data_IF_584686546821
#
_entry.id   IF_584686546821
#
_cell.length_a   1.000
_cell.length_b   1.000
_cell.length_c   1.000
_cell.angle_alpha   90.00
_cell.angle_beta   90.00
_cell.angle_gamma   90.00
#
_symmetry.space_group_name_H-M   'P 1'
#
loop_
_entity.id
_entity.type
_entity.pdbx_description
1 polymer ?
#
# COMPACT_ATOMS: atom_id res chain seq x y z
N UNK A 1 -7.69 -41.16 -72.28
CA UNK A 1 -7.72 -40.15 -72.26
C UNK A 1 -8.34 -39.48 -70.76
N UNK A 2 -7.49 -39.94 -69.51
CA UNK A 2 -7.87 -39.46 -68.24
C UNK A 2 -7.53 -38.10 -67.67
N UNK A 3 -8.68 -37.10 -67.24
CA UNK A 3 -8.30 -36.13 -66.44
C UNK A 3 -8.36 -36.65 -65.31
N UNK A 4 -7.37 -35.86 -64.61
CA UNK A 4 -6.80 -36.02 -63.35
C UNK A 4 -7.16 -34.36 -62.80
N UNK A 5 -8.17 -34.47 -62.30
CA UNK A 5 -8.62 -33.02 -61.14
C UNK A 5 -7.72 -32.82 -59.95
N UNK A 6 -7.42 -31.76 -60.11
CA UNK A 6 -6.56 -31.20 -58.70
C UNK A 6 -7.31 -30.75 -58.03
N UNK A 7 -7.71 -30.98 -56.54
CA UNK A 7 -8.73 -30.07 -55.65
C UNK A 7 -7.40 -29.89 -54.94
N UNK A 8 -7.01 -28.67 -54.80
CA UNK A 8 -6.22 -27.47 -54.00
C UNK A 8 -7.59 -27.38 -53.00
N UNK A 9 -6.99 -27.95 -51.85
CA UNK A 9 -7.34 -27.50 -50.65
C UNK A 9 -6.84 -26.54 -49.90
N UNK A 10 -7.69 -25.57 -49.63
CA UNK A 10 -7.09 -24.29 -48.80
C UNK A 10 -7.41 -25.18 -47.39
N UNK A 11 -6.09 -24.77 -47.09
CA UNK A 11 -5.92 -24.90 -45.54
C UNK A 11 -6.66 -23.23 -44.57
N UNK A 12 -7.49 -23.74 -43.59
CA UNK A 12 -7.80 -22.59 -43.15
C UNK A 12 -6.66 -21.68 -42.28
N UNK A 13 -6.23 -20.82 -41.97
CA UNK A 13 -5.07 -20.14 -41.48
C UNK A 13 -5.46 -19.96 -40.14
N UNK A 14 -4.87 -21.19 -39.08
CA UNK A 14 -4.65 -20.93 -37.60
C UNK A 14 -4.77 -19.45 -36.76
N UNK A 15 -5.65 -18.82 -36.96
CA UNK A 15 -5.82 -18.08 -35.90
C UNK A 15 -4.82 -18.16 -34.79
N UNK A 16 -3.72 -17.23 -34.63
CA UNK A 16 -2.76 -17.69 -33.34
C UNK A 16 -3.75 -16.85 -32.24
N UNK A 17 -4.07 -17.58 -31.61
CA UNK A 17 -4.63 -16.64 -30.35
C UNK A 17 -3.91 -15.85 -29.39
N UNK A 18 -3.74 -14.87 -29.61
CA UNK A 18 -3.04 -13.61 -29.03
C UNK A 18 -3.20 -14.66 -27.91
N UNK A 19 -2.29 -14.85 -26.83
CA UNK A 19 -2.46 -15.02 -25.30
C UNK A 19 -2.92 -13.61 -24.63
N UNK A 20 -4.20 -13.64 -24.12
CA UNK A 20 -4.58 -12.26 -23.80
C UNK A 20 -3.60 -11.87 -22.39
N UNK A 21 -3.45 -10.60 -22.37
CA UNK A 21 -2.14 -9.97 -21.71
C UNK A 21 -2.81 -9.77 -19.97
N UNK A 22 -2.20 -10.38 -19.32
CA UNK A 22 -2.71 -9.76 -17.93
C UNK A 22 -2.05 -8.80 -17.33
N UNK A 23 -2.71 -8.23 -16.16
CA UNK A 23 -2.06 -7.19 -15.19
C UNK A 23 -2.85 -7.81 -13.88
N UNK A 24 -1.63 -8.27 -12.80
CA UNK A 24 -2.11 -8.61 -11.82
C UNK A 24 -1.47 -7.65 -10.49
N UNK A 25 -3.08 -7.50 -9.72
CA UNK A 25 -2.80 -6.13 -9.24
C UNK A 25 -2.81 -6.51 -7.25
N UNK A 26 -1.70 -6.38 -6.91
CA UNK A 26 -2.02 -6.19 -5.24
C UNK A 26 -2.73 -5.00 -4.71
N UNK A 27 -3.36 -5.76 -4.05
CA UNK A 27 -4.12 -4.30 -2.94
C UNK A 27 -4.40 -4.87 -1.95
N UNK A 28 -4.85 -4.06 -0.91
CA UNK A 28 -5.20 -4.03 0.86
C UNK A 28 -6.59 -3.85 0.75
N UNK A 29 -6.73 -3.90 2.26
CA UNK A 29 -8.65 -3.31 1.84
C UNK A 29 -8.93 -2.10 2.54
N UNK A 30 -8.44 -0.89 2.06
CA UNK A 30 -8.55 0.21 1.84
C UNK A 30 -7.74 0.89 0.55
N UNK A 31 -8.12 2.28 0.21
CA UNK A 31 -7.18 3.45 -0.24
C UNK A 31 -8.09 3.12 -1.76
N UNK A 32 -7.65 3.81 -2.33
CA UNK A 32 -7.80 3.92 -4.11
C UNK A 32 -7.95 2.67 -4.70
N UNK A 33 -6.75 1.58 -4.72
CA UNK A 33 -6.84 0.53 -5.59
C UNK A 33 -8.43 -0.36 -5.23
N UNK A 34 -8.76 -0.36 -3.98
CA UNK A 34 -9.70 -0.51 -3.38
C UNK A 34 -11.30 -0.41 -4.03
N UNK A 35 -11.11 1.45 -4.24
CA UNK A 35 -12.63 1.66 -4.86
C UNK A 35 -11.84 1.68 -6.46
N UNK A 36 -10.95 1.73 -7.20
CA UNK A 36 -10.55 1.26 -8.52
C UNK A 36 -11.53 -0.28 -9.05
N UNK A 37 -10.95 -1.46 -7.81
CA UNK A 37 -11.66 -2.97 -8.14
C UNK A 37 -13.21 -2.76 -8.14
N UNK A 38 -13.75 -1.77 -6.88
CA UNK A 38 -15.21 -1.33 -6.61
C UNK A 38 -15.85 -0.98 -7.92
N UNK A 39 -15.65 -0.24 -8.33
CA UNK A 39 -15.93 0.75 -9.47
C UNK A 39 -15.97 -0.44 -10.97
N UNK A 40 -14.35 -0.96 -11.10
CA UNK A 40 -14.52 -2.25 -12.22
C UNK A 40 -14.12 -1.11 -13.96
N UNK A 41 -13.96 0.15 -13.45
CA UNK A 41 -13.81 1.18 -14.96
C UNK A 41 -12.47 0.66 -15.01
N UNK A 42 -11.31 0.26 -14.49
CA UNK A 42 -10.47 -0.28 -15.11
C UNK A 42 -10.23 -1.41 -15.89
N UNK A 43 -11.39 -2.79 -15.46
CA UNK A 43 -11.08 -3.63 -16.24
C UNK A 43 -11.76 -3.28 -17.63
N UNK A 44 -12.71 -2.59 -17.72
CA UNK A 44 -13.63 -2.53 -18.55
C UNK A 44 -12.66 -1.43 -19.90
N UNK A 45 -11.75 -0.99 -19.28
CA UNK A 45 -10.69 0.04 -20.49
C UNK A 45 -10.19 -0.78 -20.88
N UNK A 46 -9.43 -1.73 -19.63
CA UNK A 46 -8.44 -3.05 -20.08
C UNK A 46 -9.03 -3.45 -21.10
N UNK A 47 -9.81 -4.36 -20.65
CA UNK A 47 -10.50 -5.34 -22.14
C UNK A 47 -10.94 -4.69 -23.31
N UNK A 48 -10.94 -3.80 -23.72
CA UNK A 48 -10.93 -2.93 -24.68
C UNK A 48 -9.60 -3.60 -25.40
N UNK A 49 -8.21 -3.35 -25.23
CA UNK A 49 -7.02 -3.76 -25.11
C UNK A 49 -6.35 -4.78 -25.21
N UNK A 50 -8.00 -6.24 -24.71
CA UNK A 50 -7.19 -7.38 -25.10
C UNK A 50 -6.41 -7.69 -23.93
N UNK A 51 -6.43 -7.17 -22.46
CA UNK A 51 -6.04 -7.14 -21.61
C UNK A 51 -7.01 -7.56 -19.92
N UNK A 52 -6.32 -8.65 -19.53
CA UNK A 52 -7.63 -8.85 -18.41
C UNK A 52 -6.65 -8.70 -16.75
N UNK A 53 -7.87 -8.09 -15.84
CA UNK A 53 -6.80 -7.56 -14.75
C UNK A 53 -7.12 -8.93 -13.81
N UNK A 54 -6.24 -9.01 -12.30
CA UNK A 54 -6.56 -9.95 -11.60
C UNK A 54 -6.31 -9.04 -10.61
N UNK A 55 -7.20 -9.55 -9.25
CA UNK A 55 -7.04 -8.97 -8.30
C UNK A 55 -6.33 -9.42 -7.02
N UNK A 56 -5.48 -9.64 -6.36
CA UNK A 56 -5.36 -10.34 -5.03
C UNK A 56 -5.09 -9.20 -3.95
N UNK A 57 -5.28 -10.02 -2.88
CA UNK A 57 -5.91 -9.28 -1.36
C UNK A 57 -4.69 -9.40 -0.77
N UNK A 58 -3.43 -8.73 0.21
CA UNK A 58 -2.71 -8.57 0.81
C UNK A 58 -3.12 -7.99 2.35
N UNK A 59 -2.63 -8.83 3.10
CA UNK A 59 -3.40 -7.93 4.88
C UNK A 59 -2.59 -6.92 5.10
N UNK A 60 -0.88 -6.57 4.37
CA UNK A 60 -0.34 -5.28 4.39
C UNK A 60 0.65 -5.23 3.71
N UNK A 61 1.72 -3.99 3.44
CA UNK A 61 2.21 -3.88 2.65
C UNK A 61 3.75 -4.52 2.38
N UNK A 62 4.32 -4.65 3.45
CA UNK A 62 5.83 -6.03 3.10
C UNK A 62 5.18 -7.30 2.43
N UNK A 63 3.93 -7.62 2.98
CA UNK A 63 3.75 -9.54 2.32
C UNK A 63 3.38 -9.22 0.19
N UNK A 64 2.79 -7.77 0.60
CA UNK A 64 2.32 -7.13 -1.10
C UNK A 64 3.84 -7.23 -1.74
N UNK A 65 4.73 -6.73 -1.36
CA UNK A 65 5.83 -6.61 -1.85
C UNK A 65 6.27 -7.59 -2.11
N UNK A 66 6.44 -9.02 -0.87
CA UNK A 66 6.92 -9.93 -1.24
C UNK A 66 5.90 -10.73 -2.73
N UNK A 67 4.96 -10.44 -2.58
CA UNK A 67 4.26 -10.63 -4.39
C UNK A 67 4.68 -10.30 -5.16
N UNK A 68 5.05 -9.11 -4.85
CA UNK A 68 5.65 -8.11 -6.27
C UNK A 68 7.06 -8.77 -6.45
N UNK A 69 7.74 -9.08 -5.70
CA UNK A 69 9.09 -9.18 -5.93
C UNK A 69 9.51 -11.20 -6.71
N UNK A 70 8.37 -12.15 -6.04
CA UNK A 70 8.38 -13.63 -6.65
C UNK A 70 7.40 -13.20 -7.49
N UNK A 71 7.03 -11.84 -8.36
CA UNK A 71 5.89 -12.24 -9.70
C UNK A 71 4.68 -12.65 -9.48
N UNK A 72 4.57 -12.60 -8.06
CA UNK A 72 2.85 -13.25 -8.39
C UNK A 72 1.91 -11.93 -8.75
N UNK A 73 2.31 -10.89 -8.59
CA UNK A 73 1.60 -9.61 -8.92
C UNK A 73 2.38 -8.85 -9.76
N UNK A 74 1.93 -7.59 -10.41
CA UNK A 74 2.65 -6.85 -11.28
C UNK A 74 2.98 -5.29 -10.79
N UNK A 75 2.06 -4.98 -9.70
CA UNK A 75 1.51 -3.61 -9.95
C UNK A 75 1.03 -3.51 -8.06
N UNK A 76 1.22 -2.79 -7.57
CA UNK A 76 0.58 -2.48 -6.43
C UNK A 76 0.56 -1.05 -5.50
N UNK A 77 -0.12 -1.04 -4.31
CA UNK A 77 -0.02 0.31 -3.69
C UNK A 77 0.32 -0.71 -1.82
N UNK A 78 1.24 0.39 -1.22
CA UNK A 78 2.07 0.31 -0.28
C UNK A 78 1.92 1.64 0.40
N UNK A 79 2.20 1.84 1.68
CA UNK A 79 2.86 3.11 2.51
C UNK A 79 4.51 3.23 2.07
N UNK A 80 4.59 4.34 2.84
CA UNK A 80 6.11 4.98 2.44
C UNK A 80 7.41 3.88 2.86
N UNK A 81 7.09 3.31 3.81
CA UNK A 81 8.35 2.32 4.39
C UNK A 81 8.63 0.77 3.76
N UNK A 82 7.73 0.24 3.58
CA UNK A 82 7.61 -1.27 2.57
C UNK A 82 8.57 -0.81 1.58
N UNK A 83 8.22 -0.45 0.36
CA UNK A 83 9.88 -0.31 -0.54
C UNK A 83 10.63 -0.02 0.04
N UNK A 84 11.35 0.62 1.50
CA UNK A 84 12.58 0.62 1.34
C UNK A 84 12.96 -0.78 1.91
N UNK A 85 12.28 -1.26 2.64
CA UNK A 85 12.52 -2.92 3.07
C UNK A 85 12.49 -3.57 2.39
N UNK A 86 12.24 -3.57 0.90
CA UNK A 86 11.77 -4.22 -0.06
C UNK A 86 12.98 -4.31 -0.79
N UNK A 87 13.50 -3.14 -1.47
CA UNK A 87 14.49 -2.59 -2.00
C UNK A 87 16.08 -2.85 -1.43
N UNK A 88 15.83 -2.65 0.19
CA UNK A 88 17.21 -3.34 0.74
C UNK A 88 17.35 -4.67 0.94
N UNK A 89 16.15 -5.72 0.67
CA UNK A 89 15.97 -7.01 0.51
C UNK A 89 16.45 -7.63 -1.08
N UNK A 90 16.64 -6.61 -1.45
CA UNK A 90 16.62 -6.74 -3.30
C UNK A 90 15.73 -7.11 -4.49
N UNK A 91 14.85 -6.45 -3.87
CA UNK A 91 13.69 -6.68 -4.65
C UNK A 91 13.79 -5.81 -6.22
N UNK A 92 13.26 -6.11 -6.93
CA UNK A 92 13.75 -5.48 -8.23
C UNK A 92 12.42 -4.94 -8.83
N UNK A 93 11.67 -3.26 -7.94
CA UNK A 93 10.61 -2.72 -8.18
C UNK A 93 11.04 -1.43 -9.05
N UNK A 94 9.79 -0.48 -9.15
CA UNK A 94 10.04 0.75 -9.51
C UNK A 94 9.02 1.67 -8.86
N UNK A 95 8.76 2.61 -8.37
CA UNK A 95 7.65 3.68 -8.11
C UNK A 95 7.39 4.27 -9.30
N UNK A 96 6.05 4.03 -9.65
CA UNK A 96 5.29 4.60 -10.52
C UNK A 96 4.21 5.82 -10.56
N UNK A 97 4.09 6.15 -9.35
CA UNK A 97 2.57 7.11 -8.53
C UNK A 97 3.06 7.17 -6.95
N UNK A 98 2.76 8.50 -6.47
CA UNK A 98 2.77 8.30 -4.77
C UNK A 98 0.79 9.36 -4.85
N UNK A 99 0.07 9.51 -3.36
CA UNK A 99 -0.68 9.85 -3.22
C UNK A 99 -0.04 11.15 -2.34
N UNK A 100 -0.49 12.13 -2.23
CA UNK A 100 -0.50 13.55 -1.05
C UNK A 100 0.04 12.68 0.07
N UNK A 101 0.37 13.60 1.06
CA UNK A 101 0.46 13.19 2.26
C UNK A 101 -0.71 12.83 3.20
N UNK A 102 -0.84 11.69 3.93
CA UNK A 102 -1.93 11.31 4.55
C UNK A 102 -1.42 11.59 6.76
N UNK A 103 -1.08 11.65 7.13
CA UNK A 103 -0.38 11.87 8.59
C UNK A 103 -1.22 10.73 9.54
N UNK A 104 -2.99 11.92 9.11
CA UNK A 104 -3.88 11.35 10.09
C UNK A 104 -4.67 10.11 10.02
N UNK A 105 -4.19 9.09 8.83
CA UNK A 105 -4.55 7.96 8.84
C UNK A 105 -3.57 6.92 9.64
N UNK A 106 -2.85 7.45 10.23
CA UNK A 106 -2.36 6.66 10.87
C UNK A 106 -1.90 7.03 12.41
N UNK A 107 -1.76 5.77 13.56
CA UNK A 107 -1.10 6.60 14.86
C UNK A 107 -1.01 5.26 15.69
N UNK A 108 -0.34 6.13 17.22
CA UNK A 108 0.07 5.15 18.08
C UNK A 108 -1.82 5.39 19.03
N UNK A 109 -2.01 3.85 19.13
CA UNK A 109 -3.35 3.94 20.25
C UNK A 109 -2.97 3.36 21.24
N UNK A 110 -3.96 3.39 22.47
CA UNK A 110 -3.60 3.08 23.30
C UNK A 110 -4.85 2.50 23.76
N UNK A 111 -4.98 1.55 25.37
CA UNK A 111 -6.29 1.52 25.65
C UNK A 111 -6.95 2.65 26.00
N UNK A 112 -8.74 2.30 26.03
CA UNK A 112 -9.81 3.69 26.87
C UNK A 112 -8.56 4.41 28.08
N UNK A 113 -8.19 3.25 29.28
CA UNK A 113 -7.96 3.25 30.56
C UNK A 113 -6.74 3.15 30.73
N UNK A 114 -5.89 3.47 29.96
CA UNK A 114 -4.21 3.39 29.34
C UNK A 114 -4.02 4.77 30.49
N UNK A 115 -2.97 4.60 31.67
CA UNK A 115 -1.79 5.25 32.23
C UNK A 115 -1.46 6.24 31.07
N UNK A 116 -0.77 5.92 29.95
CA UNK A 116 -0.04 6.62 29.31
C UNK A 116 -0.73 7.73 28.65
N UNK A 117 -0.16 8.68 28.95
CA UNK A 117 -0.84 9.74 28.32
C UNK A 117 0.10 11.01 27.38
N UNK A 118 1.24 10.95 27.15
CA UNK A 118 2.60 11.17 26.37
C UNK A 118 3.43 10.12 25.45
N UNK A 119 4.18 10.96 24.75
CA UNK A 119 5.14 9.61 24.13
C UNK A 119 6.05 9.26 25.02
N UNK A 120 6.46 10.24 25.82
CA UNK A 120 7.43 10.11 26.76
C UNK A 120 6.90 8.77 27.44
N UNK A 121 6.45 8.56 28.10
CA UNK A 121 5.25 7.65 28.69
C UNK A 121 5.57 6.08 27.91
N UNK A 122 5.87 6.29 26.59
CA UNK A 122 6.22 4.43 25.66
C UNK A 122 7.82 4.11 26.32
N UNK A 123 8.53 4.85 27.11
CA UNK A 123 9.71 4.07 27.85
C UNK A 123 9.20 2.69 28.37
N UNK A 124 10.36 1.65 28.08
CA UNK A 124 10.03 0.30 28.77
C UNK A 124 8.39 -0.23 28.12
N UNK A 125 7.83 0.16 27.35
CA UNK A 125 6.17 -0.06 27.11
C UNK A 125 6.51 -1.19 26.32
N UNK A 126 5.93 -2.42 26.26
CA UNK A 126 5.30 -3.29 25.13
C UNK A 126 4.48 -2.96 23.95
N UNK A 127 4.90 -2.81 22.64
CA UNK A 127 4.20 -2.00 21.49
C UNK A 127 3.80 -3.05 20.33
N UNK A 128 2.82 -3.07 19.85
CA UNK A 128 2.43 -4.25 18.64
C UNK A 128 2.85 -3.44 17.25
N UNK A 129 3.37 -3.27 16.15
CA UNK A 129 2.89 -3.31 15.20
C UNK A 129 2.82 -4.25 13.78
N UNK A 130 3.14 -3.33 12.77
CA UNK A 130 3.42 -4.52 11.62
C UNK A 130 5.08 -4.12 10.87
N UNK A 131 6.24 -5.09 11.04
CA UNK A 131 7.19 -4.94 11.10
C UNK A 131 7.49 -4.09 9.61
N UNK A 132 8.43 -3.42 8.96
CA UNK A 132 8.83 -2.72 8.28
C UNK A 132 7.51 -1.52 7.11
N UNK A 133 5.95 -1.80 8.04
CA UNK A 133 5.25 -1.05 7.16
C UNK A 133 5.83 0.42 7.81
N UNK A 134 4.53 1.66 7.01
CA UNK A 134 4.90 3.00 7.73
C UNK A 134 4.51 3.31 8.97
N UNK A 135 3.74 2.25 9.69
CA UNK A 135 3.65 2.57 11.29
C UNK A 135 5.03 2.09 11.90
N UNK A 136 5.79 1.50 11.22
CA UNK A 136 6.62 1.50 11.88
C UNK A 136 7.88 2.51 11.58
N UNK A 137 8.02 3.20 10.59
CA UNK A 137 8.34 4.58 10.54
C UNK A 137 7.80 5.50 11.90
N UNK A 138 6.53 5.35 11.69
CA UNK A 138 6.14 6.71 12.49
C UNK A 138 6.45 6.27 13.93
N UNK A 139 6.57 5.29 14.70
CA UNK A 139 6.94 4.22 16.08
C UNK A 139 8.17 5.11 15.87
N UNK A 140 9.04 4.76 15.08
CA UNK A 140 10.84 5.85 15.24
C UNK A 140 10.56 7.35 15.47
N UNK A 141 9.80 7.57 14.48
CA UNK A 141 9.87 9.37 14.56
C UNK A 141 9.15 9.68 15.70
N UNK A 142 7.81 9.13 16.47
CA UNK A 142 7.42 9.09 17.63
C UNK A 142 8.55 8.97 18.88
N UNK A 143 9.03 8.11 18.72
CA UNK A 143 10.17 7.82 20.13
C UNK A 143 11.35 8.80 19.90
N UNK A 144 11.82 9.11 18.73
CA UNK A 144 13.05 10.34 18.48
C UNK A 144 12.67 11.59 18.74
N UNK A 145 11.41 11.88 18.76
CA UNK A 145 10.75 13.23 19.12
C UNK A 145 10.57 13.52 20.94
N UNK A 146 10.04 12.01 21.14
CA UNK A 146 10.32 11.77 22.80
C UNK A 146 11.95 11.54 23.38
N UNK A 147 12.86 11.48 22.88
CA UNK A 147 14.15 11.63 23.19
C UNK A 147 14.11 9.94 23.71
N UNK A 148 13.31 8.95 23.04
CA UNK A 148 13.59 7.41 23.52
C UNK A 148 14.68 6.84 22.41
N UNK A 149 15.61 6.04 22.88
CA UNK A 149 15.95 5.14 21.90
C UNK A 149 15.19 3.73 21.70
N UNK A 150 15.06 3.84 20.88
CA UNK A 150 14.45 2.71 20.35
C UNK A 150 14.39 1.09 20.88
N UNK A 151 15.28 0.89 21.15
CA UNK A 151 16.15 -0.11 22.16
C UNK A 151 15.07 -0.22 23.30
N UNK A 152 14.44 0.97 23.34
CA UNK A 152 14.63 1.80 25.34
C UNK A 152 12.41 0.85 25.37
N UNK A 153 12.04 0.77 23.74
CA UNK A 153 10.85 -0.06 24.22
C UNK A 153 10.61 -1.71 23.55
N UNK A 154 9.43 -2.18 23.83
CA UNK A 154 9.60 -3.87 23.38
C UNK A 154 8.60 -3.88 22.30
N UNK A 155 9.44 -4.31 20.88
CA UNK A 155 8.73 -4.16 19.54
C UNK A 155 7.87 -5.78 19.56
N UNK A 156 6.78 -5.65 19.45
CA UNK A 156 5.62 -7.12 19.18
C UNK A 156 5.40 -6.63 17.55
N UNK A 157 6.14 -8.12 16.82
CA UNK A 157 5.62 -7.56 15.96
C UNK A 157 5.01 -8.72 14.95
N UNK A 158 3.81 -8.30 15.19
CA UNK A 158 2.45 -9.16 14.46
C UNK A 158 1.53 -8.28 12.92
N UNK A 159 0.74 -9.33 12.18
CA UNK A 159 -0.03 -8.71 11.32
C UNK A 159 -1.01 -8.10 12.24
N UNK A 160 -1.65 -7.22 11.41
CA UNK A 160 -3.01 -6.33 11.75
C UNK A 160 -4.15 -7.44 12.92
N UNK A 161 -4.88 -8.02 12.14
CA UNK A 161 -5.32 -8.69 12.88
C UNK A 161 -5.32 -9.57 14.05
N UNK A 162 -3.99 -9.89 14.35
CA UNK A 162 -3.62 -10.68 15.17
C UNK A 162 -2.38 -9.36 16.46
N UNK A 163 -2.60 -8.29 15.74
CA UNK A 163 -2.12 -7.02 16.48
C UNK A 163 -3.31 -6.66 17.37
N UNK A 164 -4.62 -6.50 16.92
CA UNK A 164 -6.02 -5.99 17.24
C UNK A 164 -6.13 -7.65 18.49
N UNK A 165 -6.27 -8.18 18.38
CA UNK A 165 -6.47 -9.16 19.48
C UNK A 165 -5.92 -9.29 20.69
N UNK A 166 -4.02 -9.00 20.35
CA UNK A 166 -3.11 -9.07 21.44
C UNK A 166 -3.42 -7.39 21.81
N UNK A 167 -4.37 -6.54 21.47
CA UNK A 167 -4.11 -5.25 22.14
C UNK A 167 -5.63 -5.68 22.58
N UNK A 168 -6.55 -5.83 22.43
CA UNK A 168 -7.99 -6.47 23.21
C UNK A 168 -7.71 -7.08 24.11
N UNK A 169 -6.94 -8.40 24.26
CA UNK A 169 -6.48 -8.91 25.69
C UNK A 169 -5.48 -8.16 26.70
N UNK A 170 -4.83 -6.58 26.25
CA UNK A 170 -4.35 -6.44 26.93
C UNK A 170 -3.02 -6.70 27.32
N UNK A 171 -2.78 -8.07 25.94
CA UNK A 171 -1.29 -8.32 25.83
C UNK A 171 -0.34 -7.56 25.38
N UNK A 172 -0.67 -6.03 25.57
CA UNK A 172 -0.01 -4.80 24.62
C UNK A 172 0.14 -3.84 25.33
N UNK A 173 1.07 -2.97 25.42
CA UNK A 173 0.88 -1.55 26.35
C UNK A 173 -0.12 -0.50 25.33
N UNK A 174 0.51 -0.56 23.61
CA UNK A 174 0.03 0.42 22.99
C UNK A 174 0.07 -0.51 21.47
N UNK A 175 -0.45 -0.19 20.41
CA UNK A 175 -0.28 -0.67 18.78
C UNK A 175 0.04 0.50 18.42
N UNK A 176 0.61 0.35 17.21
CA UNK A 176 0.72 1.06 16.08
C UNK A 176 0.21 1.00 14.81
N UNK A 177 -0.89 1.81 14.34
CA UNK A 177 -1.88 1.30 13.39
C UNK A 177 -2.18 2.23 12.03
N UNK A 178 -2.76 2.09 10.93
CA UNK A 178 -3.47 2.45 10.32
C UNK A 178 -4.73 2.25 9.70
N UNK A 179 -5.36 2.83 9.36
CA UNK A 179 -6.90 2.78 8.59
C UNK A 179 -6.97 2.02 7.67
N UNK A 180 -8.12 1.44 7.80
CA UNK A 180 -9.52 1.38 8.49
C UNK A 180 -9.30 0.59 9.78
N UNK A 181 -8.19 -0.32 10.14
CA UNK A 181 -7.88 -0.59 11.66
C UNK A 181 -7.53 0.34 12.91
N UNK A 182 -7.01 1.64 12.24
CA UNK A 182 -7.35 2.66 13.11
C UNK A 182 -8.50 3.33 13.99
N UNK A 183 -9.32 3.51 12.60
CA UNK A 183 -10.76 3.78 12.68
C UNK A 183 -11.61 2.61 13.76
N UNK A 184 -11.09 1.23 13.16
CA UNK A 184 -12.35 0.37 14.28
C UNK A 184 -11.58 0.18 15.50
N UNK A 185 -10.28 0.49 15.62
CA UNK A 185 -9.97 0.44 17.27
C UNK A 185 -10.66 1.64 17.97
N UNK A 186 -10.60 2.88 17.37
CA UNK A 186 -11.44 4.12 18.33
C UNK A 186 -12.36 3.79 18.25
N UNK A 187 -13.35 3.79 16.99
CA UNK A 187 -15.04 3.25 17.55
C UNK A 187 -15.26 1.62 18.22
N UNK A 188 -14.94 0.28 17.78
CA UNK A 188 -15.16 -0.45 18.57
C UNK A 188 -14.43 -0.98 19.98
N UNK A 189 -13.22 -0.34 20.07
CA UNK A 189 -12.68 -0.66 21.37
C UNK A 189 -12.17 0.26 22.01
N UNK A 190 -12.90 1.31 21.85
CA UNK A 190 -12.88 2.72 22.25
C UNK A 190 -11.05 3.40 22.82
N UNK A 191 -10.50 2.82 21.57
CA UNK A 191 -9.28 2.76 21.77
C UNK A 191 -8.84 4.55 21.68
N UNK A 192 -7.89 4.96 22.22
CA UNK A 192 -7.39 6.59 22.39
C UNK A 192 -6.00 6.52 21.86
N UNK A 193 -6.18 7.99 20.99
CA UNK A 193 -5.14 8.28 19.71
C UNK A 193 -4.08 9.30 20.86
N UNK A 194 -3.02 8.36 21.07
CA UNK A 194 -1.87 9.13 21.79
C UNK A 194 -1.08 10.24 20.70
N UNK A 195 -0.85 9.69 19.61
CA UNK A 195 -0.26 10.49 18.46
C UNK A 195 -0.50 9.86 17.41
N UNK A 196 -0.41 10.62 16.01
CA UNK A 196 -0.91 10.49 14.72
C UNK A 196 0.23 10.47 14.07
N UNK A 197 0.09 10.27 12.73
CA UNK A 197 1.27 10.77 11.99
C UNK A 197 1.66 12.29 11.92
N UNK A 198 0.97 13.38 12.20
CA UNK A 198 0.95 14.76 11.88
C UNK A 198 2.57 15.48 12.50
N UNK A 199 3.49 16.04 11.97
CA UNK A 199 4.36 16.67 12.28
C UNK A 199 5.67 15.50 12.95
N UNK A 200 5.09 14.52 12.34
CA UNK A 200 6.01 12.97 12.52
C UNK A 200 6.57 12.34 11.17
N UNK A 201 5.54 12.19 10.35
CA UNK A 201 5.55 11.33 8.99
C UNK A 201 4.78 12.32 8.11
N UNK A 202 5.19 11.83 7.17
CA UNK A 202 4.30 12.30 6.08
C UNK A 202 3.00 11.16 5.65
N UNK A 203 3.51 10.13 5.82
CA UNK A 203 2.68 8.54 4.98
C UNK A 203 1.83 8.78 3.97
N UNK A 204 3.35 9.01 2.76
CA UNK A 204 2.46 8.51 2.00
C UNK A 204 2.23 7.31 1.24
N UNK A 205 1.31 7.10 0.29
CA UNK A 205 1.07 5.67 -0.38
C UNK A 205 1.87 6.08 -1.97
N UNK A 206 2.56 4.78 -1.93
CA UNK A 206 3.18 4.63 -3.15
C UNK A 206 2.66 3.80 -4.30
N UNK A 207 2.49 3.85 -5.54
CA UNK A 207 2.37 2.86 -6.21
C UNK A 207 3.25 2.19 -6.79
N UNK A 208 3.68 1.24 -6.79
CA UNK A 208 4.88 0.26 -7.14
C UNK A 208 4.51 -1.12 -8.63
N UNK A 209 5.66 -0.66 -9.47
CA UNK A 209 5.57 -1.90 -10.05
C UNK A 209 6.77 -2.66 -10.50
N UNK A 210 6.81 -3.98 -10.38
CA UNK A 210 7.91 -4.87 -11.07
C UNK A 210 8.33 -4.18 -11.81
N UNK A 211 9.52 -4.19 -12.10
CA UNK A 211 10.31 -3.21 -13.13
C UNK A 211 10.12 -4.01 -14.41
N UNK A 212 10.91 -5.60 -14.41
CA UNK A 212 10.49 -5.99 -15.38
C UNK A 212 9.34 -5.96 -16.34
N UNK A 213 8.13 -6.07 -15.74
CA UNK A 213 6.51 -5.58 -15.86
C UNK A 213 7.10 -4.06 -16.90
N UNK A 214 6.92 -2.98 -15.81
CA UNK A 214 6.79 -1.79 -15.88
C UNK A 214 7.90 -1.22 -17.35
N UNK A 215 8.47 -1.95 -17.67
CA UNK A 215 9.72 -1.84 -18.67
C UNK A 215 8.71 -2.46 -20.35
N UNK A 216 8.12 -3.33 -19.59
CA UNK A 216 7.55 -4.35 -21.07
C UNK A 216 5.89 -3.87 -21.27
N UNK A 217 5.63 -3.45 -20.23
CA UNK A 217 4.45 -2.99 -20.21
C UNK A 217 3.21 -1.32 -19.86
N UNK A 218 4.64 -0.68 -20.26
CA UNK A 218 4.37 0.49 -19.93
C UNK A 218 3.55 1.19 -19.64
N UNK A 219 2.42 1.12 -21.53
CA UNK A 219 1.11 1.59 -21.56
C UNK A 219 0.15 1.05 -20.63
N UNK A 220 0.05 0.11 -20.42
CA UNK A 220 -0.59 -0.79 -18.86
C UNK A 220 -0.38 0.18 -17.79
N UNK A 221 0.73 0.38 -17.13
CA UNK A 221 1.10 0.93 -16.12
C UNK A 221 0.63 2.28 -15.94
N UNK A 222 0.52 2.87 -17.17
CA UNK A 222 0.06 4.24 -17.54
C UNK A 222 -1.16 3.94 -17.18
N UNK A 223 -2.19 2.96 -17.75
CA UNK A 223 -3.46 3.13 -17.83
C UNK A 223 -3.97 2.84 -16.76
N UNK A 224 -3.56 2.00 -15.45
CA UNK A 224 -3.56 1.86 -14.19
C UNK A 224 -3.33 3.21 -13.09
N UNK A 225 -2.58 3.68 -14.15
CA UNK A 225 -2.11 5.39 -12.67
C UNK A 225 -3.08 6.52 -13.63
N UNK A 226 -3.74 6.77 -14.55
CA UNK A 226 -4.79 7.19 -15.49
C UNK A 226 -6.04 7.33 -14.17
N UNK A 227 -6.70 5.71 -14.42
CA UNK A 227 -8.01 5.47 -13.71
C UNK A 227 -7.93 5.58 -12.34
N UNK A 228 -6.57 5.19 -11.95
CA UNK A 228 -6.09 5.66 -10.02
C UNK A 228 -6.90 6.67 -10.27
N UNK A 229 -6.31 7.89 -11.11
CA UNK A 229 -6.00 9.80 -10.63
C UNK A 229 -7.47 9.75 -10.93
N UNK A 230 -8.06 9.34 -11.79
CA UNK A 230 -9.52 9.77 -12.04
C UNK A 230 -10.46 9.20 -10.80
N UNK A 231 -10.68 7.77 -10.24
CA UNK A 231 -10.92 7.65 -9.11
C UNK A 231 -10.54 8.55 -8.13
N UNK A 232 -9.37 8.54 -7.86
CA UNK A 232 -9.59 9.83 -6.78
C UNK A 232 -9.54 11.39 -6.63
N UNK A 233 -10.03 11.56 -8.00
CA UNK A 233 -10.52 13.31 -8.27
C UNK A 233 -12.03 13.10 -7.74
N UNK A 234 -12.85 11.74 -8.36
CA UNK A 234 -13.81 11.07 -7.83
C UNK A 234 -13.99 11.40 -6.21
N UNK A 235 -13.62 10.10 -5.85
CA UNK A 235 -13.44 10.24 -4.32
C UNK A 235 -13.28 11.53 -3.69
N UNK A 236 -12.61 12.17 -3.54
CA UNK A 236 -12.24 13.49 -3.03
C UNK A 236 -13.75 14.59 -3.15
N UNK A 237 -14.13 14.04 -3.86
CA UNK A 237 -15.89 15.00 -4.00
C UNK A 237 -16.87 14.65 -3.62
N UNK A 238 -16.74 12.57 -3.04
CA UNK A 238 -17.96 11.14 -2.74
C UNK A 238 -17.87 11.21 -1.79
N UNK A 239 -17.35 11.56 -0.50
CA UNK A 239 -16.86 10.52 0.60
C UNK A 239 -17.57 9.34 0.35
N UNK A 240 -19.72 9.54 0.66
CA UNK A 240 -20.46 8.96 1.27
C UNK A 240 -20.03 7.48 0.18
N UNK A 241 -20.29 8.06 -1.38
CA UNK A 241 -20.41 6.97 -1.98
C UNK A 241 -18.50 6.27 -1.84
N UNK A 242 -17.66 6.87 -1.92
CA UNK A 242 -16.74 6.24 -1.41
C UNK A 242 -17.05 5.12 -0.14
N UNK A 243 -17.24 5.81 0.67
CA UNK A 243 -17.82 4.87 2.14
C UNK A 243 -18.34 3.66 1.97
N UNK A 244 -19.80 3.82 0.88
CA UNK A 244 -20.60 2.61 0.62
C UNK A 244 -19.94 1.45 -0.23
N UNK A 245 -18.79 1.73 -1.21
CA UNK A 245 -18.16 0.95 -2.10
C UNK A 245 -16.85 0.67 -1.29
N UNK A 246 -16.37 0.95 -0.13
CA UNK A 246 -15.55 0.78 0.87
C UNK A 246 -16.03 -0.16 1.81
N UNK A 247 -16.99 -0.15 2.48
CA UNK A 247 -17.74 -0.85 3.26
C UNK A 247 -18.33 -2.20 2.38
N UNK A 248 -18.65 -2.27 0.89
CA UNK A 248 -18.76 -3.81 0.53
C UNK A 248 -17.92 -4.04 0.40
N UNK A 249 -16.51 -3.95 0.05
CA UNK A 249 -15.70 -4.33 0.02
C UNK A 249 -14.56 -4.98 0.92
N UNK A 250 -14.90 -4.43 2.61
CA UNK A 250 -14.12 -4.45 3.45
C UNK A 250 -14.96 -5.67 4.01
N UNK A 251 -16.00 -5.44 4.37
CA UNK A 251 -17.14 -5.93 5.30
C UNK A 251 -17.21 -5.00 6.19
N UNK A 252 -16.51 -4.03 6.56
CA UNK A 252 -16.70 -3.19 7.82
C UNK A 252 -17.82 -2.03 7.61
N UNK A 253 -18.20 -1.64 9.00
CA UNK A 253 -19.28 -1.41 9.23
C UNK A 253 -18.70 0.50 8.50
N UNK A 254 -19.99 1.09 8.03
CA UNK A 254 -20.13 2.63 7.39
C UNK A 254 -19.11 3.76 8.21
N UNK A 255 -19.70 3.70 9.95
CA UNK A 255 -18.95 4.96 10.47
C UNK A 255 -17.61 4.52 11.03
N UNK A 256 -17.16 3.50 10.70
CA UNK A 256 -15.53 3.10 10.70
C UNK A 256 -14.72 3.51 9.13
N UNK A 257 -15.77 3.00 8.21
CA UNK A 257 -15.25 3.45 7.04
C UNK A 257 -15.14 4.77 6.48
N UNK A 258 -16.09 5.72 6.78
CA UNK A 258 -16.35 7.10 6.74
C UNK A 258 -15.22 7.90 7.28
N UNK A 259 -15.29 7.39 8.62
CA UNK A 259 -14.04 7.98 8.97
C UNK A 259 -12.31 7.76 8.69
N UNK A 260 -12.23 6.90 8.29
CA UNK A 260 -10.92 6.56 7.67
C UNK A 260 -10.93 7.10 5.88
N UNK A 261 -12.22 7.19 5.52
CA UNK A 261 -11.75 7.86 4.23
C UNK A 261 -11.97 9.49 3.99
N UNK A 262 -12.49 9.92 5.41
CA UNK A 262 -12.09 11.55 5.92
C UNK A 262 -10.73 11.61 6.26
N UNK A 263 -9.61 10.87 6.15
CA UNK A 263 -8.53 10.84 6.51
C UNK A 263 -7.58 10.66 5.70
N UNK A 264 -8.20 10.02 4.81
CA UNK A 264 -7.34 9.91 3.97
C UNK A 264 -6.77 11.26 2.23
N UNK A 265 -5.67 11.54 1.79
CA UNK A 265 -5.72 12.37 0.80
C UNK A 265 -5.73 11.53 -0.43
N UNK A 266 -7.11 12.50 -1.52
CA UNK A 266 -6.91 11.88 -2.87
C UNK A 266 -6.04 12.76 -3.44
N UNK A 267 -5.33 12.34 -4.78
CA UNK A 267 -4.89 12.44 -5.95
C UNK A 267 -3.33 12.26 -6.26
N UNK A 268 -3.41 11.35 -6.98
CA UNK A 268 -2.59 10.40 -7.63
C UNK A 268 -1.49 11.56 -8.28
N UNK A 269 -0.48 11.48 -8.17
CA UNK A 269 0.36 12.56 -8.65
C UNK A 269 1.75 11.50 -9.28
N UNK A 270 2.77 12.14 -10.47
CA UNK A 270 3.52 11.35 -10.36
C UNK A 270 5.05 11.94 -9.00
N UNK A 271 5.49 10.82 -9.02
CA UNK A 271 6.94 10.45 -7.87
C UNK A 271 8.02 11.62 -8.25
N UNK A 272 7.91 12.42 -7.53
CA UNK A 272 8.98 13.90 -8.11
C UNK A 272 9.93 13.54 -7.19
N UNK A 273 11.55 14.29 -7.67
CA UNK A 273 12.26 14.35 -7.00
C UNK A 273 12.87 15.12 -5.32
N UNK A 274 11.51 15.39 -5.24
CA UNK A 274 11.15 15.71 -3.64
C UNK A 274 10.68 14.58 -3.00
N UNK A 275 9.57 13.95 -3.15
CA UNK A 275 9.18 12.84 -2.91
C UNK A 275 10.17 11.16 -2.63
N UNK A 276 11.28 11.62 -3.98
CA UNK A 276 12.56 10.72 -3.50
C UNK A 276 13.17 11.07 -2.77
N UNK A 277 13.21 12.04 -2.13
CA UNK A 277 14.29 13.00 -1.15
C UNK A 277 14.12 12.30 0.43
N UNK A 278 12.43 12.66 0.64
CA UNK A 278 11.59 12.02 1.69
C UNK A 278 11.93 10.60 1.73
N UNK A 279 11.67 9.87 0.50
CA UNK A 279 11.89 8.83 0.72
C UNK A 279 13.04 8.25 1.39
N UNK A 280 14.40 8.66 1.19
CA UNK A 280 15.75 8.75 1.70
C UNK A 280 15.86 8.86 2.91
N UNK A 281 15.48 10.03 3.25
CA UNK A 281 15.47 10.17 4.62
C UNK A 281 15.02 9.02 5.00
N UNK A 282 13.86 8.03 5.39
CA UNK A 282 13.28 7.27 5.76
C UNK A 282 14.46 6.04 5.51
N UNK A 283 14.83 5.86 4.28
CA UNK A 283 15.71 4.52 4.35
C UNK A 283 17.57 4.86 5.39
N UNK A 284 17.26 6.27 5.30
CA UNK A 284 18.89 6.38 6.20
C UNK A 284 18.75 6.43 7.81
N UNK A 285 17.48 7.19 8.05
CA UNK A 285 16.65 6.04 9.45
C UNK A 285 16.89 5.01 9.63
N UNK A 286 15.98 4.10 9.04
CA UNK A 286 16.37 2.74 9.27
C UNK A 286 17.31 1.99 8.90
N UNK A 287 18.89 2.43 7.89
CA UNK A 287 20.04 1.93 8.25
C UNK A 287 20.65 2.28 9.46
N UNK A 288 20.75 3.46 9.64
CA UNK A 288 21.10 4.10 11.29
C UNK A 288 20.60 3.30 12.54
N UNK A 289 19.51 2.71 12.34
CA UNK A 289 19.06 1.98 13.60
C UNK A 289 19.42 0.31 13.22
N UNK A 290 19.37 0.08 12.14
CA UNK A 290 20.05 -1.15 11.83
C UNK A 290 19.22 -2.06 11.22
N UNK A 291 17.51 -1.51 10.87
CA UNK A 291 16.63 -2.14 10.94
C UNK A 291 16.27 -2.79 9.21
N UNK A 292 17.24 -2.12 8.22
CA UNK A 292 17.33 -2.77 7.27
C UNK A 292 19.05 -3.30 6.99
N UNK A 293 18.77 -4.56 6.00
CA UNK A 293 20.16 -5.13 6.52
C UNK A 293 21.42 -4.48 5.37
N UNK A 294 21.21 -3.33 4.98
CA UNK A 294 21.91 -2.50 4.18
C UNK A 294 21.78 -1.19 3.83
N UNK A 295 22.61 0.12 3.61
CA UNK A 295 21.94 1.10 3.44
C UNK A 295 21.37 0.87 1.86
N UNK A 296 20.47 1.86 1.31
CA UNK A 296 19.96 1.79 -0.06
C UNK A 296 19.45 3.21 -0.42
N UNK A 297 19.91 3.51 -1.91
CA UNK A 297 19.68 4.64 -3.10
C UNK A 297 18.12 4.26 -3.50
N UNK A 298 17.43 5.06 -2.89
CA UNK A 298 15.75 5.18 -3.27
C UNK A 298 16.20 5.40 -4.62
N UNK A 299 17.00 6.59 -5.37
CA UNK A 299 16.33 6.59 -6.80
C UNK A 299 16.41 5.33 -7.66
N UNK A 300 17.44 4.55 -7.23
CA UNK A 300 17.51 3.60 -8.24
C UNK A 300 16.38 2.70 -8.91
N UNK A 301 15.55 2.68 -7.63
CA UNK A 301 13.66 2.39 -7.77
C UNK A 301 12.92 3.64 -9.30
N UNK A 302 13.35 3.99 -9.44
CA UNK A 302 12.72 4.86 -10.34
C UNK A 302 13.32 4.38 -11.87
N UNK A 303 12.06 4.11 -12.54
CA UNK A 303 12.00 4.24 -13.97
C UNK A 303 13.24 5.31 -14.43
N UNK A 304 13.65 5.02 -16.49
CA UNK A 304 14.79 5.55 -16.51
C UNK A 304 13.60 6.83 -17.66
N UNK A 305 12.73 6.35 -17.62
CA UNK A 305 11.24 7.02 -18.52
C UNK A 305 10.64 7.35 -17.88
N UNK A 306 9.28 8.75 -18.06
CA UNK A 306 8.23 9.13 -17.63
C UNK A 306 6.55 8.14 -18.37
N UNK A 307 6.39 7.80 -17.33
CA UNK A 307 5.06 6.91 -17.67
C UNK A 307 3.64 7.99 -18.93
#
# INVERSE_FOLDING_TARGET
>A
MLFAAAVTGALPGAASAQSAKVVRIGYQKYGTLTLLKGRGTLEKRLAAKGVTVKWTEFPAGPVLLEGLNVGSIDFGTVGEAPPIFAQAAGANLVYVGNEPPSPGSEAIVVPKGSTIRTLADLKGKKIVLNKGSNVHYLLVRALEKAGIDYKDVQTVFLPPADARASFERGAVDAWVIWDPFLAAAEKQLGARVLADGTGLVSNHQFYLAARPYAEAQPEIVRIVIEELAKVDEWGSKNIKDVTAILSAQTGLESSIVELAAQRYSYGVKPVTPEVIREQQKIADVFAKLKLIPKPIVVKDAQLAFKL
#
